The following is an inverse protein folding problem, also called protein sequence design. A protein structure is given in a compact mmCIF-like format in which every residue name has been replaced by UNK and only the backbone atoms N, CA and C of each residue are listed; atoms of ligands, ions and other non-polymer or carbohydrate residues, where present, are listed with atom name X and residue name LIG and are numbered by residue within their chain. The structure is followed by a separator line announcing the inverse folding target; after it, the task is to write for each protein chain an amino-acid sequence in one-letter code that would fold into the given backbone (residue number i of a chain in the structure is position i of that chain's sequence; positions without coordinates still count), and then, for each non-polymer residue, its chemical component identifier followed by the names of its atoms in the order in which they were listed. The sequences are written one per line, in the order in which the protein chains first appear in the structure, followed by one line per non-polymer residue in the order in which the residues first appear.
data_IF_363804582299
#
_entry.id   IF_363804582299
#
_cell.length_a   1.000
_cell.length_b   1.000
_cell.length_c   1.000
_cell.angle_alpha   90.00
_cell.angle_beta   90.00
_cell.angle_gamma   90.00
#
_symmetry.space_group_name_H-M   'P 1'
#
loop_
_entity.id
_entity.type
_entity.pdbx_description
1 polymer ?
#
# COMPACT_ATOMS: atom_id res chain seq x y z
N UNK A 1 -47.17 6.17 -9.27
CA UNK A 1 -45.24 6.74 -8.57
C UNK A 1 -45.16 8.02 -9.73
N UNK A 2 -44.50 9.21 -9.30
CA UNK A 2 -44.39 10.34 -9.79
C UNK A 2 -42.32 9.56 -10.64
N UNK A 3 -42.24 10.39 -11.47
CA UNK A 3 -40.66 10.14 -11.55
C UNK A 3 -39.90 11.10 -11.23
N UNK A 4 -39.92 11.93 -10.37
CA UNK A 4 -39.58 12.67 -9.01
C UNK A 4 -39.60 11.66 -8.12
N UNK A 5 -40.48 11.13 -7.76
CA UNK A 5 -40.31 9.99 -6.45
C UNK A 5 -39.31 8.98 -6.59
N UNK A 6 -39.04 8.09 -7.78
CA UNK A 6 -38.12 7.42 -8.24
C UNK A 6 -36.80 8.21 -8.26
N UNK A 7 -36.27 9.19 -8.98
CA UNK A 7 -35.01 10.01 -8.79
C UNK A 7 -34.62 10.32 -7.13
N UNK A 8 -35.68 10.44 -6.47
CA UNK A 8 -35.47 11.13 -5.66
C UNK A 8 -34.92 9.47 -4.47
N UNK A 9 -35.55 8.79 -4.72
CA UNK A 9 -35.61 7.73 -3.62
C UNK A 9 -33.43 7.10 -4.56
N UNK A 10 -33.45 7.00 -5.64
CA UNK A 10 -32.21 6.95 -5.98
C UNK A 10 -31.13 7.33 -5.87
N UNK A 11 -31.27 8.64 -5.53
CA UNK A 11 -29.97 10.04 -4.89
C UNK A 11 -30.08 9.24 -3.41
N UNK A 12 -31.28 8.94 -3.00
CA UNK A 12 -30.73 8.69 -1.43
C UNK A 12 -30.24 7.52 -1.25
N UNK A 13 -30.42 6.58 -1.70
CA UNK A 13 -29.99 5.29 -1.88
C UNK A 13 -28.39 5.24 -2.11
N UNK A 14 -27.96 5.51 -3.23
CA UNK A 14 -26.50 6.19 -3.65
C UNK A 14 -25.91 7.29 -2.75
N UNK A 15 -26.83 7.99 -2.24
CA UNK A 15 -26.22 8.93 -0.91
C UNK A 15 -25.69 8.01 0.64
N UNK A 16 -26.56 7.24 0.99
CA UNK A 16 -25.87 6.17 1.53
C UNK A 16 -25.12 4.59 1.58
N UNK A 17 -24.61 4.90 -0.06
CA UNK A 17 -24.06 3.89 0.09
C UNK A 17 -24.55 2.95 -0.45
N UNK A 18 -25.70 2.31 -0.34
CA UNK A 18 -26.62 1.17 -1.07
C UNK A 18 -26.55 0.94 -1.80
N UNK A 19 -26.30 2.08 -3.10
CA UNK A 19 -25.75 1.84 -4.39
C UNK A 19 -25.08 2.58 -4.92
N UNK A 20 -24.26 1.87 -5.62
CA UNK A 20 -23.31 2.55 -6.50
C UNK A 20 -23.35 2.41 -8.53
N UNK A 21 -23.53 3.31 -8.56
CA UNK A 21 -23.15 4.16 -10.09
C UNK A 21 -21.95 3.74 -10.43
N UNK A 22 -21.61 2.20 -11.59
CA UNK A 22 -20.57 1.92 -12.22
C UNK A 22 -20.69 2.41 -13.75
N UNK A 23 -19.96 3.27 -14.22
CA UNK A 23 -19.90 3.85 -15.67
C UNK A 23 -19.70 2.49 -16.19
N UNK A 24 -20.57 2.26 -17.34
CA UNK A 24 -19.97 1.49 -18.30
C UNK A 24 -18.51 1.00 -19.13
N UNK A 25 -17.85 0.73 -19.00
CA UNK A 25 -16.40 0.28 -19.67
C UNK A 25 -15.99 1.50 -20.54
N UNK A 26 -16.62 2.00 -21.47
CA UNK A 26 -16.45 2.70 -22.95
C UNK A 26 -16.42 3.83 -22.25
N UNK A 27 -17.38 4.67 -21.32
CA UNK A 27 -17.09 5.74 -20.53
C UNK A 27 -16.36 5.69 -19.98
N UNK A 28 -15.57 5.20 -19.05
CA UNK A 28 -14.58 4.77 -18.20
C UNK A 28 -13.18 4.83 -19.21
N UNK A 29 -13.33 4.12 -19.90
CA UNK A 29 -11.99 4.48 -21.16
C UNK A 29 -12.18 5.56 -21.57
N UNK A 30 -13.21 6.39 -21.72
CA UNK A 30 -13.07 8.29 -22.45
C UNK A 30 -12.65 9.14 -21.71
N UNK A 31 -12.83 8.68 -20.37
CA UNK A 31 -13.13 9.63 -18.94
C UNK A 31 -10.93 9.31 -19.08
N UNK A 32 -10.59 8.36 -18.91
CA UNK A 32 -8.92 8.33 -18.54
C UNK A 32 -8.34 8.94 -19.36
N UNK A 33 -8.68 8.50 -21.03
CA UNK A 33 -8.34 9.23 -21.66
C UNK A 33 -8.67 11.03 -22.26
N UNK A 34 -9.64 11.61 -21.61
CA UNK A 34 -9.99 12.92 -21.05
C UNK A 34 -9.25 13.29 -20.47
N UNK A 35 -8.49 12.70 -19.35
CA UNK A 35 -7.54 13.32 -18.28
C UNK A 35 -6.00 13.28 -18.92
N UNK A 36 -5.87 12.24 -19.59
CA UNK A 36 -4.29 12.03 -20.24
C UNK A 36 -4.46 13.69 -20.94
N UNK A 37 -5.34 13.91 -22.17
CA UNK A 37 -5.22 14.52 -23.21
C UNK A 37 -5.01 16.07 -22.38
N UNK A 38 -5.97 16.08 -21.00
CA UNK A 38 -5.86 17.82 -19.86
C UNK A 38 -4.25 17.55 -19.91
N UNK A 39 -3.97 16.84 -18.94
CA UNK A 39 -2.33 16.82 -18.54
C UNK A 39 -1.21 16.78 -19.52
N UNK A 40 -1.67 16.97 -20.66
CA UNK A 40 -0.28 16.92 -22.16
C UNK A 40 -0.73 18.27 -22.60
N UNK A 41 -2.05 18.89 -22.49
CA UNK A 41 -2.51 20.23 -23.07
C UNK A 41 -2.15 21.30 -22.08
N UNK A 42 -1.59 20.68 -20.41
CA UNK A 42 -1.67 21.67 -19.42
C UNK A 42 -0.25 22.06 -19.00
N UNK A 43 0.40 20.78 -19.55
CA UNK A 43 1.68 20.64 -19.59
C UNK A 43 2.75 21.84 -20.44
N UNK A 44 2.30 23.24 -19.64
CA UNK A 44 3.42 24.26 -19.80
C UNK A 44 4.56 23.52 -18.12
N UNK A 45 5.59 24.19 -18.56
CA UNK A 45 6.48 24.43 -17.17
C UNK A 45 5.81 24.15 -16.25
N UNK A 46 5.64 23.54 -15.20
CA UNK A 46 5.10 23.92 -13.56
C UNK A 46 6.50 24.75 -12.73
N UNK A 47 6.24 26.13 -12.02
CA UNK A 47 7.08 26.39 -11.60
C UNK A 47 7.75 25.79 -10.88
N UNK A 48 8.96 25.73 -10.61
CA UNK A 48 9.17 24.17 -9.54
C UNK A 48 8.61 24.97 -8.11
N UNK A 49 7.90 24.22 -7.56
CA UNK A 49 7.79 24.01 -6.56
C UNK A 49 9.15 23.60 -5.35
N UNK A 50 9.90 25.31 -4.80
CA UNK A 50 10.54 24.99 -4.10
C UNK A 50 10.17 24.15 -2.80
N UNK A 51 11.16 23.23 -2.97
CA UNK A 51 10.65 22.13 -1.82
C UNK A 51 11.10 23.02 -0.06
N UNK A 52 10.15 23.06 0.38
CA UNK A 52 9.87 23.43 1.80
C UNK A 52 10.01 22.47 2.49
N UNK A 53 11.56 22.61 3.27
CA UNK A 53 12.17 21.28 3.75
C UNK A 53 11.75 21.53 5.36
N UNK A 54 10.97 20.35 5.24
CA UNK A 54 10.07 20.35 6.93
C UNK A 54 9.84 18.66 7.29
N UNK A 55 10.52 17.68 6.29
CA UNK A 55 10.58 16.53 6.36
C UNK A 55 12.04 15.72 6.61
N UNK A 56 13.05 16.61 6.75
CA UNK A 56 14.28 16.37 7.40
C UNK A 56 14.74 16.47 8.72
N UNK A 57 13.49 17.25 9.10
CA UNK A 57 13.97 17.68 10.88
C UNK A 57 13.18 16.88 12.17
N UNK A 58 12.04 16.34 11.59
CA UNK A 58 11.18 15.50 12.18
C UNK A 58 12.04 13.69 12.45
N UNK A 59 12.97 13.64 11.53
CA UNK A 59 13.80 12.52 11.20
C UNK A 59 15.08 12.60 12.67
N UNK A 60 15.19 13.80 12.81
CA UNK A 60 16.44 14.55 13.76
C UNK A 60 15.99 13.91 14.97
N UNK A 61 15.02 13.95 15.48
CA UNK A 61 14.29 14.23 16.83
C UNK A 61 14.19 12.80 17.62
N UNK A 62 13.90 11.43 16.52
CA UNK A 62 14.16 10.47 16.76
C UNK A 62 15.58 9.87 16.97
N UNK A 63 16.30 10.15 16.45
CA UNK A 63 17.59 9.35 16.21
C UNK A 63 18.43 10.74 18.03
N UNK A 64 17.49 10.95 18.95
CA UNK A 64 18.25 10.97 19.98
C UNK A 64 19.46 10.48 20.69
N UNK A 65 19.83 9.41 19.89
CA UNK A 65 20.97 8.67 20.47
C UNK A 65 22.25 8.40 19.51
N UNK A 66 23.22 9.82 19.77
CA UNK A 66 24.48 9.32 18.42
C UNK A 66 24.86 8.04 18.48
N UNK A 67 25.00 7.36 17.11
CA UNK A 67 25.44 6.02 17.03
C UNK A 67 26.74 6.27 17.74
N UNK A 68 27.59 5.45 18.72
CA UNK A 68 29.20 5.55 18.90
C UNK A 68 29.28 5.26 17.38
N UNK A 69 29.92 5.90 16.52
CA UNK A 69 30.52 5.80 15.37
C UNK A 69 31.78 4.92 15.97
N UNK A 70 32.08 3.76 15.47
CA UNK A 70 33.66 2.81 15.70
C UNK A 70 34.46 3.20 15.20
N UNK A 71 35.21 4.22 15.56
CA UNK A 71 36.11 4.65 15.32
C UNK A 71 37.28 3.80 14.19
N UNK A 72 37.19 3.07 13.27
CA UNK A 72 37.80 2.26 13.08
C UNK A 72 37.34 1.49 11.55
N UNK A 73 36.61 1.96 11.17
CA UNK A 73 37.10 2.23 9.35
C UNK A 73 38.07 2.35 8.81
N UNK A 74 39.14 3.16 9.36
CA UNK A 74 40.30 3.79 8.38
C UNK A 74 40.86 2.61 7.72
N UNK A 75 40.63 1.65 7.62
CA UNK A 75 41.34 0.42 6.91
C UNK A 75 40.58 -0.13 5.90
N UNK A 76 39.22 -0.36 5.97
CA UNK A 76 38.54 -0.59 5.14
C UNK A 76 38.79 -0.19 3.65
N UNK A 77 39.26 -1.61 2.72
CA UNK A 77 39.61 -1.13 1.52
C UNK A 77 37.89 -0.72 0.99
N UNK A 78 38.26 -0.22 -0.68
CA UNK A 78 37.14 0.39 -1.33
C UNK A 78 36.19 -0.84 -1.84
N UNK A 79 35.08 -1.12 -1.49
CA UNK A 79 34.33 -1.77 -2.43
C UNK A 79 34.67 -1.82 -3.64
N UNK A 80 35.25 -2.67 -4.16
CA UNK A 80 35.34 -2.52 -5.77
C UNK A 80 34.34 -3.59 -6.09
N UNK A 81 33.71 -2.90 -7.22
CA UNK A 81 32.91 -4.49 -8.04
C UNK A 81 33.57 -5.19 -9.23
N UNK A 82 33.46 -6.27 -8.52
CA UNK A 82 33.59 -7.63 -9.20
C UNK A 82 32.41 -7.91 -9.87
N UNK A 83 32.29 -7.94 -10.74
CA UNK A 83 31.07 -8.03 -11.66
C UNK A 83 31.16 -9.60 -11.60
N UNK A 84 32.43 -10.64 -10.86
CA UNK A 84 31.94 -12.23 -11.35
C UNK A 84 31.81 -12.64 -10.21
N UNK A 85 31.21 -11.93 -8.80
CA UNK A 85 30.68 -12.67 -7.69
C UNK A 85 28.80 -12.20 -8.03
N UNK A 86 28.56 -13.62 -8.27
CA UNK A 86 27.46 -14.26 -8.39
C UNK A 86 25.94 -13.31 -9.55
N UNK A 87 27.01 -14.52 -10.69
CA UNK A 87 26.31 -14.53 -11.83
C UNK A 87 25.68 -15.62 -12.41
N UNK A 88 24.84 -16.03 -10.75
CA UNK A 88 24.44 -17.46 -10.61
C UNK A 88 23.12 -17.20 -9.45
N UNK A 89 21.99 -16.94 -10.08
CA UNK A 89 20.16 -16.61 -9.95
C UNK A 89 20.34 -15.36 -8.79
N UNK A 90 20.49 -14.00 -9.76
CA UNK A 90 20.00 -13.06 -8.89
C UNK A 90 18.48 -13.04 -8.57
N UNK A 91 17.50 -14.22 -9.57
CA UNK A 91 16.24 -14.01 -9.40
C UNK A 91 16.06 -15.06 -7.82
N UNK A 92 16.73 -15.60 -7.70
CA UNK A 92 16.91 -16.49 -5.95
C UNK A 92 16.83 -15.29 -4.60
N UNK A 93 17.87 -14.40 -4.72
CA UNK A 93 17.77 -13.48 -3.89
C UNK A 93 16.16 -12.39 -4.03
N UNK A 94 16.36 -12.01 -5.01
CA UNK A 94 14.92 -11.15 -5.46
C UNK A 94 13.46 -11.93 -5.20
N UNK A 95 13.26 -13.36 -5.25
CA UNK A 95 12.48 -14.21 -4.45
C UNK A 95 12.21 -14.73 -3.14
N UNK A 96 12.23 -13.70 -2.43
CA UNK A 96 12.24 -13.62 -0.77
C UNK A 96 10.59 -13.50 -1.05
N UNK A 97 10.07 -14.30 -1.63
CA UNK A 97 8.68 -14.17 -2.07
C UNK A 97 7.92 -15.90 -2.23
N UNK A 98 6.69 -16.38 -1.56
CA UNK A 98 6.38 -17.59 -2.44
C UNK A 98 5.96 -17.44 -3.91
N UNK A 99 5.66 -18.53 -4.08
CA UNK A 99 4.74 -18.66 -5.56
C UNK A 99 3.51 -18.28 -6.10
N UNK A 100 3.29 -17.58 -6.93
CA UNK A 100 1.64 -17.32 -7.45
C UNK A 100 0.83 -17.63 -6.60
N UNK A 101 0.60 -19.34 -6.66
CA UNK A 101 -0.32 -20.66 -5.99
C UNK A 101 -0.48 -20.33 -4.61
N UNK A 102 1.14 -20.37 -3.55
CA UNK A 102 0.96 -20.10 -2.85
C UNK A 102 1.25 -18.40 -2.03
N UNK A 103 0.68 -17.89 -2.92
CA UNK A 103 0.38 -16.81 -2.78
C UNK A 103 -1.31 -16.35 -2.37
N UNK A 104 -1.80 -16.96 -3.17
CA UNK A 104 -3.45 -17.29 -3.25
C UNK A 104 -3.91 -18.56 -2.22
N UNK A 105 -2.65 -18.85 -1.60
CA UNK A 105 -3.42 -19.83 -0.19
C UNK A 105 -2.88 -18.75 0.82
N UNK A 106 -1.86 -17.81 0.73
CA UNK A 106 -1.62 -16.99 2.25
C UNK A 106 -2.65 -16.01 2.09
N UNK A 107 -2.78 -15.55 0.70
CA UNK A 107 -4.28 -14.61 1.04
C UNK A 107 -5.81 -15.42 1.56
N UNK A 108 -5.87 -16.73 0.76
CA UNK A 108 -7.02 -17.01 1.16
C UNK A 108 -7.12 -17.03 3.25
N UNK A 109 -5.75 -17.69 3.75
CA UNK A 109 -5.71 -17.92 5.25
C UNK A 109 -6.22 -16.65 5.66
N UNK A 110 -5.39 -15.02 5.22
CA UNK A 110 -5.52 -14.10 5.69
C UNK A 110 -7.34 -13.82 5.43
N UNK A 111 -7.39 -13.21 4.69
CA UNK A 111 -8.50 -13.69 4.70
C UNK A 111 -9.79 -13.94 5.88
N UNK A 112 -9.54 -15.35 6.16
CA UNK A 112 -10.23 -16.26 7.51
C UNK A 112 -10.19 -15.89 7.97
N UNK A 113 -8.83 -15.05 8.22
CA UNK A 113 -8.39 -14.78 9.58
C UNK A 113 -8.99 -13.04 9.85
N UNK A 114 -9.16 -12.32 8.94
CA UNK A 114 -9.80 -11.26 9.24
C UNK A 114 -11.02 -11.23 9.63
N UNK A 115 -11.85 -12.34 9.07
CA UNK A 115 -12.60 -12.67 9.34
C UNK A 115 -13.08 -13.16 10.88
N UNK A 116 -12.42 -13.62 11.13
CA UNK A 116 -11.99 -14.01 12.38
C UNK A 116 -11.84 -13.03 13.67
N UNK A 117 -11.11 -11.80 12.79
CA UNK A 117 -11.03 -10.59 13.71
C UNK A 117 -12.43 -10.37 14.05
N UNK A 118 -13.02 -9.68 12.71
CA UNK A 118 -14.20 -9.33 12.93
C UNK A 118 -15.09 -9.82 13.70
N UNK A 119 -15.45 -10.77 13.60
CA UNK A 119 -16.21 -11.85 14.62
C UNK A 119 -15.90 -11.60 16.19
N UNK A 120 -14.50 -11.68 16.14
CA UNK A 120 -14.59 -11.65 17.79
C UNK A 120 -13.90 -9.70 18.50
N UNK A 121 -14.54 -8.60 17.09
CA UNK A 121 -14.25 -7.18 17.55
C UNK A 121 -16.07 -7.43 18.03
N UNK A 122 -16.77 -8.11 17.29
CA UNK A 122 -18.30 -8.44 17.14
C UNK A 122 -18.83 -8.33 18.86
N UNK A 123 -18.20 -9.81 19.16
CA UNK A 123 -18.01 -10.14 20.59
C UNK A 123 -17.77 -9.46 21.58
N UNK A 124 -16.47 -8.97 21.81
CA UNK A 124 -16.20 -8.53 23.09
C UNK A 124 -15.99 -6.91 22.91
N UNK A 125 -16.58 -6.22 21.65
CA UNK A 125 -16.99 -5.02 21.94
C UNK A 125 -15.86 -4.11 22.22
N UNK A 126 -14.64 -4.09 22.20
CA UNK A 126 -13.04 -3.71 22.12
C UNK A 126 -12.52 -3.17 21.07
N UNK A 127 -12.36 -1.92 20.73
CA UNK A 127 -11.75 -1.89 19.35
C UNK A 127 -10.10 -2.49 19.44
N UNK A 128 -9.57 -2.59 20.59
CA UNK A 128 -8.01 -3.32 20.61
C UNK A 128 -8.01 -5.08 20.24
N UNK A 129 -9.34 -5.20 20.71
CA UNK A 129 -8.90 -6.70 20.06
C UNK A 129 -9.37 -7.33 18.79
N UNK A 130 -9.85 -5.88 17.91
CA UNK A 130 -9.76 -6.23 16.45
C UNK A 130 -8.23 -5.48 15.92
N UNK A 131 -7.86 -4.43 16.74
CA UNK A 131 -6.09 -4.23 16.47
C UNK A 131 -5.24 -5.31 16.17
N UNK A 132 -5.64 -5.76 17.71
CA UNK A 132 -4.08 -6.70 17.72
C UNK A 132 -4.59 -8.17 17.34
N UNK A 133 -5.42 -8.18 16.88
CA UNK A 133 -5.96 -9.49 15.84
C UNK A 133 -5.52 -9.60 14.64
N UNK A 134 -5.80 -8.37 13.85
CA UNK A 134 -5.45 -7.71 12.75
C UNK A 134 -3.90 -7.64 12.59
N UNK A 135 -3.41 -7.35 13.18
CA UNK A 135 -1.89 -6.66 13.71
C UNK A 135 -1.18 -8.65 13.41
N UNK A 136 -1.86 -9.43 14.47
CA UNK A 136 -0.94 -10.75 14.53
C UNK A 136 -1.81 -11.33 12.81
N UNK A 137 -2.95 -11.34 12.27
CA UNK A 137 -2.92 -11.74 11.09
C UNK A 137 -2.15 -11.20 9.75
N UNK A 138 -1.84 -9.78 9.60
CA UNK A 138 -1.13 -9.11 8.90
C UNK A 138 0.21 -9.81 9.08
N UNK A 139 0.97 -9.75 10.69
CA UNK A 139 2.66 -10.49 10.66
C UNK A 139 2.24 -12.16 10.22
N UNK A 140 1.47 -12.85 10.49
CA UNK A 140 1.29 -14.28 9.73
C UNK A 140 1.73 -14.32 8.54
N UNK A 141 0.69 -13.33 7.67
CA UNK A 141 0.66 -13.09 6.44
C UNK A 141 1.96 -12.60 5.73
N UNK A 142 2.32 -12.03 5.98
CA UNK A 142 3.84 -11.40 6.08
C UNK A 142 4.64 -12.60 5.91
N UNK A 143 4.74 -13.47 6.86
CA UNK A 143 5.85 -14.35 7.22
C UNK A 143 5.42 -15.80 6.30
N UNK A 144 4.05 -15.83 5.75
CA UNK A 144 3.64 -16.72 5.03
C UNK A 144 4.19 -16.52 3.51
N UNK A 145 4.24 -15.27 3.28
CA UNK A 145 4.90 -14.44 2.01
C UNK A 145 6.35 -14.90 1.95
N UNK A 146 6.74 -14.85 2.95
CA UNK A 146 8.43 -14.83 3.33
C UNK A 146 9.52 -13.71 3.56
N UNK A 147 8.28 -12.51 4.44
CA UNK A 147 8.59 -11.58 4.58
C UNK A 147 9.10 -11.33 6.06
#
# INVERSE_FOLDING_TARGET
MTNHQVAKALYDEVKNGNLLFVPERDDMRKCVEAIRKQREKGSGPAPARTQQPAEADMASSLLGNSPRVPQNLGNAKPLEYAPDALSGDVQQIAARGVSAAEETECDAIYHAEMTACSAAGAIFQDPRTYALCAQRAFANYQTCRGY
#
